data_IF_126179471876
#
_entry.id   IF_126179471876
#
_cell.length_a   1.000
_cell.length_b   1.000
_cell.length_c   1.000
_cell.angle_alpha   90.00
_cell.angle_beta   90.00
_cell.angle_gamma   90.00
#
_symmetry.space_group_name_H-M   'P 1'
#
loop_
_entity.id
_entity.type
_entity.pdbx_description
1 polymer ?
#
# COMPACT_ATOMS: atom_id res chain seq x y z
N UNK A 1 13.92 -11.25 -1.53
CA UNK A 1 15.26 -12.13 -1.19
C UNK A 1 16.60 -11.18 -1.32
N UNK A 2 17.56 -11.57 -0.60
CA UNK A 2 18.72 -10.83 -0.75
C UNK A 2 19.78 -11.74 -1.15
N UNK A 3 20.26 -11.32 -2.62
CA UNK A 3 21.04 -12.07 -3.20
C UNK A 3 22.41 -11.31 -3.96
N UNK A 4 23.37 -11.89 -3.68
CA UNK A 4 24.54 -11.38 -4.41
C UNK A 4 24.58 -12.00 -6.05
N UNK A 5 25.23 -11.23 -7.24
CA UNK A 5 24.97 -11.60 -8.73
C UNK A 5 26.66 -11.14 -8.94
N UNK A 6 27.79 -12.40 -9.81
CA UNK A 6 28.47 -12.14 -10.26
C UNK A 6 28.05 -11.20 -11.53
N UNK A 7 28.66 -9.87 -11.60
CA UNK A 7 28.54 -9.06 -12.80
C UNK A 7 29.51 -8.73 -13.22
N UNK A 8 30.35 -9.43 -14.54
CA UNK A 8 31.44 -8.66 -15.37
C UNK A 8 32.53 -8.79 -14.07
N UNK A 9 32.76 -10.15 -13.40
CA UNK A 9 33.80 -10.12 -12.19
C UNK A 9 33.52 -9.22 -10.59
N UNK A 10 32.31 -8.82 -10.62
CA UNK A 10 32.07 -7.73 -9.32
C UNK A 10 31.15 -8.55 -8.90
N UNK A 11 31.02 -8.72 -7.67
CA UNK A 11 29.79 -9.17 -6.65
C UNK A 11 28.65 -7.94 -6.75
N UNK A 12 27.45 -7.86 -6.99
CA UNK A 12 26.51 -6.71 -6.80
C UNK A 12 25.65 -7.39 -6.16
N UNK A 13 25.30 -6.86 -5.24
CA UNK A 13 23.93 -6.75 -4.18
C UNK A 13 22.55 -7.11 -4.95
N UNK A 14 21.63 -7.57 -4.94
CA UNK A 14 20.84 -7.80 -5.72
C UNK A 14 19.26 -7.92 -4.96
N UNK A 15 18.02 -7.83 -4.53
CA UNK A 15 17.02 -7.84 -4.09
C UNK A 15 15.76 -8.60 -5.13
N UNK A 16 15.28 -9.97 -4.95
CA UNK A 16 14.77 -10.96 -6.04
C UNK A 16 13.41 -11.61 -5.72
N UNK A 17 12.53 -11.25 -6.21
CA UNK A 17 11.28 -11.95 -6.02
C UNK A 17 11.41 -13.43 -5.29
N UNK A 18 10.79 -13.53 -4.33
CA UNK A 18 11.13 -14.80 -3.63
C UNK A 18 9.70 -15.18 -4.12
N UNK A 19 8.64 -14.91 -4.83
CA UNK A 19 7.80 -15.55 -5.12
C UNK A 19 7.96 -16.58 -6.92
N UNK A 20 9.29 -15.98 -7.58
CA UNK A 20 9.45 -16.43 -8.80
C UNK A 20 10.41 -17.51 -8.76
N UNK A 21 10.95 -18.09 -7.57
CA UNK A 21 11.78 -19.19 -7.34
C UNK A 21 10.87 -19.95 -7.18
N UNK A 22 9.59 -19.69 -6.33
CA UNK A 22 9.05 -21.17 -5.94
C UNK A 22 8.74 -22.34 -7.00
N UNK A 23 8.85 -23.80 -7.03
CA UNK A 23 8.14 -24.86 -7.58
C UNK A 23 7.08 -24.73 -7.64
N UNK A 24 6.62 -25.09 -9.05
CA UNK A 24 6.73 -24.68 -10.10
C UNK A 24 7.45 -23.17 -10.69
N UNK A 25 8.70 -23.22 -11.07
CA UNK A 25 9.04 -21.71 -11.27
C UNK A 25 8.39 -20.86 -12.18
N UNK A 26 7.97 -19.59 -11.76
CA UNK A 26 7.00 -19.19 -12.98
C UNK A 26 5.62 -18.85 -12.37
N UNK A 27 5.20 -20.03 -11.52
CA UNK A 27 3.74 -19.40 -11.39
C UNK A 27 2.91 -18.85 -10.59
N UNK A 28 3.72 -17.87 -9.61
CA UNK A 28 3.02 -17.08 -8.70
C UNK A 28 3.50 -15.86 -9.23
N UNK A 29 5.08 -15.70 -9.63
CA UNK A 29 5.39 -14.37 -10.71
C UNK A 29 5.86 -15.22 -12.28
N UNK A 30 4.91 -14.58 -12.85
CA UNK A 30 5.66 -15.56 -14.32
C UNK A 30 7.16 -14.45 -14.65
N UNK A 31 7.38 -13.54 -14.11
CA UNK A 31 8.87 -13.13 -14.68
C UNK A 31 9.89 -12.76 -13.49
N UNK A 32 11.03 -13.13 -13.22
CA UNK A 32 12.12 -13.05 -12.83
C UNK A 32 11.98 -11.15 -12.51
N UNK A 33 11.50 -10.73 -11.25
CA UNK A 33 11.32 -9.66 -10.46
C UNK A 33 12.73 -9.36 -10.02
N UNK A 34 13.76 -8.68 -9.82
CA UNK A 34 15.13 -8.01 -9.58
C UNK A 34 14.90 -6.70 -9.80
N UNK A 35 16.02 -6.30 -8.38
CA UNK A 35 16.39 -4.42 -8.59
C UNK A 35 17.52 -4.84 -7.90
N UNK A 36 18.61 -3.91 -8.24
CA UNK A 36 20.10 -3.48 -7.27
C UNK A 36 19.49 -3.27 -6.06
N UNK A 37 20.26 -3.36 -5.46
CA UNK A 37 20.07 -3.00 -3.55
C UNK A 37 20.50 -1.63 -3.55
N UNK A 38 21.96 -1.81 -4.13
CA UNK A 38 22.28 -0.20 -3.96
C UNK A 38 21.33 1.08 -4.59
N UNK A 39 20.89 0.86 -6.02
CA UNK A 39 19.80 1.32 -6.59
C UNK A 39 18.75 1.71 -5.37
N UNK A 40 18.24 0.72 -4.49
CA UNK A 40 17.44 1.04 -3.47
C UNK A 40 17.77 1.91 -2.54
N UNK A 41 18.76 1.90 -2.14
CA UNK A 41 19.30 2.57 -0.62
C UNK A 41 19.54 3.93 -1.37
N UNK A 42 19.96 4.21 -2.16
CA UNK A 42 20.43 5.33 -2.84
C UNK A 42 19.08 6.23 -3.14
N UNK A 43 17.92 5.65 -3.89
CA UNK A 43 16.54 6.58 -4.25
C UNK A 43 15.93 6.83 -1.88
N UNK A 44 15.76 5.50 -1.23
CA UNK A 44 15.85 6.30 0.31
C UNK A 44 16.94 7.26 0.72
N UNK A 45 18.04 7.54 0.54
CA UNK A 45 18.92 8.24 0.82
C UNK A 45 18.43 9.48 0.27
N UNK A 46 18.15 10.17 -1.10
CA UNK A 46 17.77 11.00 -1.81
C UNK A 46 16.48 11.20 -1.44
N UNK A 47 15.52 10.11 -0.95
CA UNK A 47 14.13 10.80 -0.61
C UNK A 47 14.08 11.08 0.90
N UNK A 48 15.13 10.76 1.59
CA UNK A 48 14.75 10.94 3.22
C UNK A 48 15.66 12.39 3.12
N UNK A 49 16.37 12.47 2.70
CA UNK A 49 17.35 13.78 2.52
C UNK A 49 16.45 15.10 2.20
N UNK A 50 15.65 14.95 1.21
CA UNK A 50 14.67 15.44 0.31
C UNK A 50 13.34 16.26 1.14
N UNK A 51 12.97 14.99 1.92
CA UNK A 51 12.02 15.34 3.07
C UNK A 51 12.31 16.13 4.07
N UNK A 52 13.72 15.58 4.80
CA UNK A 52 14.14 16.38 5.68
C UNK A 52 14.65 18.04 4.94
N UNK A 53 14.59 18.53 4.07
CA UNK A 53 14.79 19.79 3.84
C UNK A 53 13.81 20.47 3.59
N UNK A 54 12.72 19.55 3.19
CA UNK A 54 11.20 20.33 3.27
C UNK A 54 10.64 20.78 4.55
N UNK A 55 11.28 19.68 6.09
CA UNK A 55 10.43 19.77 6.89
C UNK A 55 11.27 21.12 7.79
N UNK A 56 12.37 21.51 7.43
CA UNK A 56 13.59 21.83 7.74
C UNK A 56 12.87 23.51 7.34
N UNK A 57 12.64 23.87 5.68
CA UNK A 57 11.65 24.57 5.46
C UNK A 57 10.65 25.18 5.54
N UNK A 58 9.95 24.35 5.45
CA UNK A 58 8.33 24.35 6.67
C UNK A 58 7.81 23.73 7.00
N UNK A 59 8.06 23.19 8.35
CA UNK A 59 7.06 21.90 8.81
C UNK A 59 6.19 21.92 8.94
N UNK A 60 5.19 23.41 8.95
CA UNK A 60 3.54 23.44 8.84
C UNK A 60 2.89 23.08 7.61
N UNK A 61 3.63 23.81 6.63
CA UNK A 61 3.27 23.44 4.99
C UNK A 61 3.45 21.95 4.94
N UNK A 62 4.33 21.35 5.35
CA UNK A 62 4.62 19.59 5.25
C UNK A 62 3.79 18.92 5.98
N UNK A 63 2.98 19.41 6.97
CA UNK A 63 2.08 18.37 7.54
C UNK A 63 0.59 18.44 7.09
N UNK A 64 0.97 19.68 6.18
CA UNK A 64 -0.78 20.16 5.51
C UNK A 64 -0.65 19.34 4.42
N UNK A 65 0.05 19.42 3.64
CA UNK A 65 0.54 18.27 2.34
C UNK A 65 0.24 16.97 2.76
N UNK A 66 0.96 16.42 3.39
CA UNK A 66 0.72 14.95 3.65
C UNK A 66 -0.73 14.68 4.27
N UNK A 67 -1.19 16.17 5.09
CA UNK A 67 -2.80 15.78 5.76
C UNK A 67 -3.75 15.31 4.59
N UNK A 68 -3.67 16.41 3.49
CA UNK A 68 -4.00 16.14 1.96
C UNK A 68 -3.72 14.73 0.93
N UNK A 69 -2.90 14.78 1.09
CA UNK A 69 -2.36 13.43 0.19
C UNK A 69 -3.20 12.43 0.89
N UNK A 70 -3.08 11.95 2.08
CA UNK A 70 -3.55 10.96 2.90
C UNK A 70 -5.11 10.56 3.12
N UNK A 71 -6.06 12.13 2.87
CA UNK A 71 -7.36 12.28 2.76
C UNK A 71 -7.83 11.89 1.00
N UNK A 72 -7.30 12.35 0.38
CA UNK A 72 -7.44 12.33 -1.24
C UNK A 72 -7.49 10.80 -1.44
N UNK A 73 -6.17 9.69 -0.99
CA UNK A 73 -6.53 8.66 -1.08
C UNK A 73 -6.86 7.55 -0.70
N UNK A 74 -7.77 7.34 0.88
CA UNK A 74 -8.39 7.19 1.26
C UNK A 74 -9.77 7.38 2.09
N UNK A 75 -10.07 8.14 1.51
CA UNK A 75 -11.94 8.76 1.92
C UNK A 75 -12.66 8.26 0.88
N UNK A 76 -12.28 7.72 -0.36
CA UNK A 76 -12.86 6.99 -0.85
C UNK A 76 -13.74 5.18 0.13
N UNK A 77 -12.23 4.71 0.38
CA UNK A 77 -12.79 3.64 1.41
C UNK A 77 -13.20 4.03 2.48
N UNK A 78 -12.96 4.78 3.55
CA UNK A 78 -13.21 5.26 4.69
C UNK A 78 -14.61 5.49 4.44
N UNK A 79 -15.43 5.88 2.93
CA UNK A 79 -16.64 6.35 2.89
C UNK A 79 -17.14 5.18 3.11
N UNK A 80 -17.05 3.93 1.82
CA UNK A 80 -17.71 2.95 2.03
C UNK A 80 -17.57 1.94 3.23
N UNK A 81 -16.41 1.68 3.92
CA UNK A 81 -16.51 1.41 5.46
C UNK A 81 -17.72 2.02 6.08
N UNK A 82 -17.60 3.18 6.66
CA UNK A 82 -18.60 4.16 7.07
C UNK A 82 -20.05 3.13 7.04
N UNK A 83 -19.94 3.86 5.20
CA UNK A 83 -21.66 3.50 4.98
C UNK A 83 -22.05 1.76 5.24
N UNK A 84 -21.26 0.81 5.35
CA UNK A 84 -21.51 -0.41 5.43
C UNK A 84 -21.55 -0.57 6.81
N UNK A 85 -20.55 -0.10 8.02
CA UNK A 85 -21.04 0.46 9.11
C UNK A 85 -21.99 0.23 9.42
N UNK A 86 -22.73 2.17 9.20
CA UNK A 86 -24.03 2.04 9.48
C UNK A 86 -25.33 1.25 9.03
N UNK A 87 -25.45 0.41 7.57
CA UNK A 87 -26.04 -0.55 7.17
C UNK A 87 -25.77 -1.72 8.33
N UNK A 88 -24.91 -2.26 8.70
CA UNK A 88 -24.82 -2.90 9.74
C UNK A 88 -25.17 -3.04 11.17
N UNK A 89 -24.91 -1.88 11.57
CA UNK A 89 -25.61 -1.21 13.10
C UNK A 89 -27.07 -1.27 12.56
N UNK A 90 -27.59 -0.85 11.89
CA UNK A 90 -29.43 -0.53 11.34
C UNK A 90 -30.01 -1.99 11.66
N UNK A 91 -28.91 -2.63 10.89
CA UNK A 91 -29.63 -4.23 10.86
C UNK A 91 -29.53 -4.77 11.92
N UNK A 92 -28.61 -4.57 13.00
CA UNK A 92 -28.76 -4.97 14.23
C UNK A 92 -29.87 -4.97 15.27
N UNK A 93 -30.00 -3.51 14.73
CA UNK A 93 -31.74 -2.84 15.68
C UNK A 93 -32.68 -3.49 15.12
N UNK A 94 -32.62 -3.80 13.58
CA UNK A 94 -34.03 -4.28 13.16
C UNK A 94 -34.35 -5.94 13.53
N UNK A 95 -32.97 -6.99 13.62
CA UNK A 95 -33.26 -8.09 14.16
C UNK A 95 -33.68 -7.62 15.69
N UNK A 96 -32.91 -6.79 16.72
CA UNK A 96 -33.58 -6.62 18.06
C UNK A 96 -34.95 -6.30 18.11
N UNK A 97 -35.67 -5.44 16.94
CA UNK A 97 -36.77 -5.58 17.23
C UNK A 97 -37.78 -6.48 16.23
N UNK A 98 -37.31 -7.32 15.39
CA UNK A 98 -37.81 -8.67 15.18
C UNK A 98 -37.39 -9.67 16.04
N UNK A 99 -36.86 -9.32 16.94
CA UNK A 99 -36.67 -10.35 18.08
C UNK A 99 -37.91 -10.18 19.29
N UNK A 100 -37.92 -8.86 19.33
CA UNK A 100 -39.11 -8.64 20.54
C UNK A 100 -40.49 -8.84 20.29
N UNK A 101 -40.64 -8.77 18.84
CA UNK A 101 -42.21 -9.19 18.36
C UNK A 101 -42.08 -10.60 18.32
N UNK A 102 -41.36 -11.44 17.98
CA UNK A 102 -41.39 -13.30 18.31
C UNK A 102 -41.62 -13.36 19.57
N UNK A 103 -40.59 -12.78 20.45
CA UNK A 103 -41.16 -13.11 21.53
C UNK A 103 -42.42 -12.59 22.26
N UNK A 104 -42.93 -11.43 21.49
CA UNK A 104 -44.61 -11.69 21.98
C UNK A 104 -45.18 -12.08 21.59
N UNK A 105 -45.27 -12.33 20.09
CA UNK A 105 -46.36 -13.13 19.77
C UNK A 105 -46.08 -14.90 19.91
N UNK A 106 -45.11 -15.17 20.61
CA UNK A 106 -44.81 -16.74 21.31
C UNK A 106 -45.29 -16.92 22.58
N UNK A 107 -45.40 -15.16 23.29
CA UNK A 107 -46.24 -15.53 24.64
C UNK A 107 -47.47 -15.66 24.75
N UNK A 108 -48.08 -14.87 23.64
CA UNK A 108 -49.52 -15.13 22.96
C UNK A 108 -50.08 -16.56 22.49
N UNK A 109 -49.23 -17.44 22.03
CA UNK A 109 -49.65 -18.64 21.92
C UNK A 109 -49.94 -18.47 20.42
N UNK A 110 -49.91 -17.38 19.44
CA UNK A 110 -49.55 -17.43 17.94
C UNK A 110 -48.93 -18.05 16.97
N UNK A 111 -47.82 -18.59 17.58
CA UNK A 111 -46.34 -19.57 17.52
C UNK A 111 -46.39 -20.97 17.80
N UNK A 112 -46.47 -22.06 17.04
CA UNK A 112 -45.80 -23.45 17.40
C UNK A 112 -44.21 -23.18 17.77
N UNK A 113 -43.71 -23.48 19.02
CA UNK A 113 -42.25 -23.34 20.35
C UNK A 113 -41.30 -23.77 19.34
N UNK A 114 -41.76 -24.72 18.39
CA UNK A 114 -40.29 -25.00 17.43
C UNK A 114 -39.97 -24.30 16.54
N UNK A 115 -40.98 -23.38 16.08
CA UNK A 115 -40.53 -22.44 15.06
C UNK A 115 -39.71 -21.20 15.82
N UNK A 116 -40.42 -21.17 16.76
CA UNK A 116 -39.83 -20.24 17.60
C UNK A 116 -37.94 -20.25 17.77
N UNK A 117 -37.41 -21.24 18.21
CA UNK A 117 -36.04 -21.76 18.29
C UNK A 117 -35.73 -21.80 16.97
N UNK A 118 -36.42 -22.14 16.12
CA UNK A 118 -35.39 -22.27 14.58
C UNK A 118 -35.36 -20.67 14.20
N UNK A 119 -36.25 -19.63 14.90
CA UNK A 119 -35.91 -18.21 14.23
C UNK A 119 -35.34 -17.29 14.80
N UNK A 120 -35.19 -17.72 16.02
CA UNK A 120 -34.56 -17.31 17.24
C UNK A 120 -32.60 -17.52 17.23
N UNK A 121 -32.49 -18.88 16.74
CA UNK A 121 -31.46 -19.23 16.29
C UNK A 121 -30.56 -18.37 15.21
N UNK A 122 -31.50 -18.12 14.07
CA UNK A 122 -31.20 -17.71 12.66
C UNK A 122 -30.87 -16.65 12.93
N UNK A 123 -31.68 -15.54 13.73
CA UNK A 123 -31.39 -14.49 13.94
C UNK A 123 -30.25 -13.97 14.91
N UNK A 124 -30.08 -14.85 16.29
CA UNK A 124 -28.91 -14.58 16.71
C UNK A 124 -27.85 -14.51 16.17
N UNK A 125 -27.67 -15.98 15.11
CA UNK A 125 -26.54 -16.07 14.43
C UNK A 125 -25.94 -15.13 13.82
N UNK A 126 -27.05 -14.58 12.88
CA UNK A 126 -26.93 -13.49 12.16
C UNK A 126 -26.22 -12.82 12.93
N UNK A 127 -26.95 -11.66 14.52
CA UNK A 127 -26.88 -10.80 14.89
C UNK A 127 -24.90 -10.97 15.61
N UNK A 128 -24.67 -11.80 15.78
CA UNK A 128 -23.16 -12.21 16.27
C UNK A 128 -22.32 -12.10 14.75
N UNK A 129 -22.68 -12.69 13.84
CA UNK A 129 -22.11 -12.37 12.79
C UNK A 129 -21.69 -10.88 12.32
N UNK A 130 -22.69 -9.87 12.65
CA UNK A 130 -22.78 -8.63 12.19
C UNK A 130 -22.28 -7.67 13.07
N UNK A 131 -22.04 -8.18 14.78
CA UNK A 131 -21.21 -7.87 15.67
C UNK A 131 -20.45 -7.83 15.18
N UNK A 132 -19.65 -8.89 15.30
CA UNK A 132 -18.49 -9.16 14.70
C UNK A 132 -17.50 -8.16 13.63
N UNK A 133 -18.50 -8.39 12.59
CA UNK A 133 -18.38 -7.64 11.48
C UNK A 133 -18.39 -5.93 11.49
N UNK A 134 -18.88 -5.80 12.27
CA UNK A 134 -19.17 -3.80 12.90
C UNK A 134 -17.88 -3.80 13.58
N UNK A 135 -17.02 -5.11 15.04
CA UNK A 135 -16.11 -4.75 15.35
C UNK A 135 -14.84 -4.45 14.72
N UNK A 136 -14.92 -5.41 13.43
CA UNK A 136 -13.74 -5.47 12.80
C UNK A 136 -13.33 -3.98 11.81
N UNK A 137 -14.88 -3.65 11.60
CA UNK A 137 -14.72 -2.19 10.49
C UNK A 137 -14.34 -1.19 11.50
N UNK A 138 -14.94 -1.64 12.62
CA UNK A 138 -14.83 -0.21 14.07
C UNK A 138 -13.01 0.12 14.48
N UNK A 139 -12.33 -0.97 14.21
CA UNK A 139 -10.95 -1.51 14.62
C UNK A 139 -9.98 -0.90 13.45
N UNK A 140 -10.59 -1.00 12.08
CA UNK A 140 -9.96 -0.38 10.99
C UNK A 140 -10.13 1.13 11.04
N UNK A 141 -11.06 1.33 11.60
CA UNK A 141 -11.47 2.56 11.08
C UNK A 141 -10.43 3.51 12.39
N UNK A 142 -10.66 3.32 13.51
CA UNK A 142 -9.76 3.57 14.45
C UNK A 142 -8.26 3.65 14.03
N UNK A 143 -7.63 2.41 13.69
CA UNK A 143 -6.37 2.75 12.97
C UNK A 143 -6.12 3.55 11.54
N UNK A 144 -7.15 3.32 11.08
CA UNK A 144 -7.05 4.78 9.87
C UNK A 144 -6.79 6.42 11.10
N UNK A 145 -7.55 6.45 11.57
CA UNK A 145 -7.60 7.77 12.40
C UNK A 145 -6.71 7.63 13.32
N UNK A 146 -6.04 6.70 14.08
CA UNK A 146 -4.78 7.14 14.68
C UNK A 146 -3.84 6.73 13.54
N UNK A 147 -4.03 6.70 13.06
CA UNK A 147 -3.00 7.09 11.62
C UNK A 147 -2.93 8.08 10.89
N UNK A 148 -3.69 8.84 10.95
CA UNK A 148 -4.48 10.53 10.96
C UNK A 148 -3.39 11.60 11.37
N UNK A 149 -3.13 11.39 12.58
CA UNK A 149 -2.34 12.10 13.41
C UNK A 149 -0.71 11.81 13.22
N UNK A 150 -0.27 11.39 12.39
CA UNK A 150 1.11 10.38 12.52
C UNK A 150 2.18 11.65 11.70
N UNK A 151 1.79 12.92 10.97
CA UNK A 151 2.53 13.82 10.09
C UNK A 151 3.14 14.48 11.30
N UNK A 152 2.70 14.89 12.37
CA UNK A 152 3.77 15.38 13.33
C UNK A 152 4.96 14.64 14.18
N UNK A 153 4.24 13.40 14.27
CA UNK A 153 4.83 12.23 15.19
C UNK A 153 6.21 11.94 13.76
N UNK A 154 6.04 12.28 12.54
CA UNK A 154 7.26 12.28 11.07
C UNK A 154 8.41 13.13 11.65
N UNK A 155 7.85 14.53 11.71
CA UNK A 155 8.60 15.96 11.65
C UNK A 155 9.35 15.25 13.02
N UNK A 156 9.05 15.04 14.22
CA UNK A 156 9.35 14.76 15.62
C UNK A 156 10.77 13.69 15.34
N UNK A 157 9.99 12.87 14.33
CA UNK A 157 11.18 11.54 14.25
C UNK A 157 12.46 12.18 13.33
N UNK A 158 12.33 12.79 12.24
CA UNK A 158 13.13 13.13 11.43
C UNK A 158 13.68 14.67 12.56
N UNK A 159 13.86 15.29 13.14
CA UNK A 159 14.83 16.21 14.24
C UNK A 159 15.29 15.14 14.92
N UNK A 160 14.99 13.93 14.97
CA UNK A 160 16.20 12.73 15.63
C UNK A 160 17.31 12.60 14.84
N UNK A 161 17.38 12.76 13.86
CA UNK A 161 18.19 12.52 12.82
C UNK A 161 19.01 13.98 12.26
N UNK A 162 20.26 13.99 12.02
CA UNK A 162 20.94 14.36 11.87
C UNK A 162 21.40 15.04 10.05
N UNK A 163 22.03 13.68 9.88
CA UNK A 163 22.46 13.35 8.46
C UNK A 163 21.64 11.47 8.23
N UNK A 164 21.57 11.93 6.62
CA UNK A 164 21.41 10.46 6.29
C UNK A 164 22.10 9.66 4.77
N UNK A 165 23.71 9.78 5.24
CA UNK A 165 24.40 9.13 4.72
C UNK A 165 25.08 8.01 4.25
N UNK A 166 24.76 7.31 5.97
CA UNK A 166 24.07 6.07 5.81
C UNK A 166 23.20 5.74 6.63
N UNK A 167 22.43 4.82 6.07
CA UNK A 167 21.09 4.41 5.81
C UNK A 167 21.41 3.03 6.97
N UNK A 168 21.33 3.32 8.41
CA UNK A 168 21.17 1.65 9.49
C UNK A 168 19.73 1.22 8.97
N UNK A 169 19.47 -0.27 9.37
CA UNK A 169 18.93 -1.08 9.48
C UNK A 169 17.50 -0.95 10.32
N UNK A 170 18.19 0.04 11.24
CA UNK A 170 16.90 0.34 12.08
C UNK A 170 16.34 1.63 11.92
N UNK A 171 17.02 2.05 11.32
CA UNK A 171 16.30 4.01 10.91
C UNK A 171 15.26 3.74 9.78
N UNK A 172 15.64 2.56 9.08
CA UNK A 172 14.52 2.43 8.03
C UNK A 172 13.56 1.31 8.56
N UNK A 173 13.65 0.45 9.47
CA UNK A 173 12.18 0.13 10.10
C UNK A 173 11.55 1.40 10.56
N UNK A 174 12.25 1.78 11.17
CA UNK A 174 11.10 2.99 11.64
C UNK A 174 10.74 4.25 10.90
N UNK A 175 10.85 4.35 9.72
CA UNK A 175 10.90 5.24 8.84
C UNK A 175 9.45 4.74 7.96
N UNK A 176 9.88 3.28 7.33
CA UNK A 176 9.61 2.96 6.13
C UNK A 176 8.48 1.36 6.66
N UNK A 177 7.90 1.94 6.46
CA UNK A 177 6.31 0.22 6.64
C UNK A 177 6.77 -0.81 5.32
N UNK A 178 6.57 -0.14 3.63
CA UNK A 178 7.06 -1.26 2.94
C UNK A 178 7.60 -0.83 1.71
N UNK A 179 8.53 -1.37 0.92
CA UNK A 179 8.92 -0.59 -0.36
C UNK A 179 8.17 -1.76 -1.21
N UNK A 180 6.84 -1.02 -2.52
CA UNK A 180 6.99 -1.83 -3.84
C UNK A 180 7.45 -1.59 -4.52
N UNK A 181 8.07 -2.65 -5.66
CA UNK A 181 8.78 -2.61 -6.52
C UNK A 181 8.04 -2.81 -7.25
N UNK A 182 7.96 -2.38 -8.82
CA UNK A 182 6.99 -2.52 -10.05
C UNK A 182 8.07 -3.56 -11.10
N UNK A 183 6.82 -4.36 -11.84
CA UNK A 183 7.82 -4.81 -12.77
C UNK A 183 8.91 -3.77 -13.46
N UNK A 184 9.48 -3.92 -14.40
CA UNK A 184 10.47 -3.63 -15.32
C UNK A 184 9.72 -3.21 -16.92
N UNK A 185 9.46 -1.58 -17.07
CA UNK A 185 8.72 -1.17 -18.63
C UNK A 185 9.30 -2.48 -19.72
N UNK A 186 10.59 -2.52 -20.01
CA UNK A 186 11.31 -3.15 -20.93
C UNK A 186 12.10 -4.24 -20.57
N UNK A 187 11.70 -5.75 -21.17
CA UNK A 187 12.23 -6.73 -21.11
C UNK A 187 13.97 -7.08 -21.85
N UNK A 188 14.94 -7.24 -21.63
CA UNK A 188 16.41 -6.83 -22.43
C UNK A 188 17.25 -6.18 -22.18
N UNK A 189 16.64 -4.77 -21.91
CA UNK A 189 17.52 -3.75 -21.99
C UNK A 189 18.58 -3.94 -20.59
N UNK A 190 19.49 -3.31 -20.92
CA UNK A 190 20.58 -2.49 -19.37
C UNK A 190 20.19 -1.43 -18.80
N UNK A 191 19.08 -0.66 -19.69
CA UNK A 191 18.62 0.50 -19.35
C UNK A 191 17.01 0.71 -19.35
N UNK A 192 16.46 0.30 -18.58
CA UNK A 192 15.01 -0.31 -17.98
C UNK A 192 14.75 1.00 -17.06
N UNK A 193 13.19 1.43 -16.97
CA UNK A 193 12.77 2.35 -15.93
C UNK A 193 11.61 1.33 -15.32
N UNK A 194 12.09 1.68 -13.51
CA UNK A 194 11.12 0.04 -12.78
C UNK A 194 10.74 1.26 -11.64
N UNK A 195 9.70 1.05 -11.74
CA UNK A 195 9.16 2.10 -10.62
C UNK A 195 9.08 1.29 -9.47
N UNK A 196 9.44 2.32 -8.67
CA UNK A 196 9.43 2.04 -6.98
C UNK A 196 8.63 3.17 -6.06
N UNK A 197 7.39 2.50 -5.37
CA UNK A 197 6.91 3.26 -4.51
C UNK A 197 7.17 2.95 -3.25
N UNK A 198 7.71 4.06 -2.50
CA UNK A 198 8.05 3.53 -0.86
C UNK A 198 6.92 4.42 -0.21
N UNK A 199 6.75 3.55 1.18
CA UNK A 199 5.23 3.44 2.29
C UNK A 199 6.16 4.01 3.25
N UNK A 200 5.96 5.33 3.40
CA UNK A 200 6.41 5.66 4.87
C UNK A 200 5.57 5.32 6.11
N UNK A 201 6.26 5.12 7.07
CA UNK A 201 5.13 4.42 8.07
C UNK A 201 4.10 5.60 9.15
N UNK A 202 4.37 7.14 8.60
CA UNK A 202 3.98 7.87 9.23
C UNK A 202 3.23 8.87 8.01
N UNK A 203 3.09 8.62 6.88
CA UNK A 203 2.77 9.24 5.43
C UNK A 203 2.37 8.70 4.37
N UNK A 204 2.26 7.27 4.54
CA UNK A 204 1.98 6.11 3.38
C UNK A 204 2.61 7.01 1.99
N UNK A 205 1.78 6.83 0.84
CA UNK A 205 2.78 7.20 -0.10
C UNK A 205 3.33 8.17 -0.63
N UNK A 206 4.52 8.90 -0.28
CA UNK A 206 5.00 9.93 -0.98
C UNK A 206 6.70 8.91 -2.23
N UNK A 207 5.79 10.49 -3.02
CA UNK A 207 6.58 10.17 -4.22
C UNK A 207 7.36 11.75 -4.66
N UNK A 208 8.74 11.71 -4.24
CA UNK A 208 9.56 12.78 -4.59
C UNK A 208 9.21 13.87 -5.90
N UNK A 209 8.46 14.95 -6.30
CA UNK A 209 8.28 15.51 -7.01
C UNK A 209 9.41 15.34 -8.16
N UNK A 210 9.33 14.72 -9.36
CA UNK A 210 10.28 14.89 -10.39
C UNK A 210 10.44 15.83 -10.75
N UNK A 211 12.02 16.90 -11.22
CA UNK A 211 12.12 17.95 -11.08
C UNK A 211 11.72 18.44 -12.53
N UNK A 212 10.95 19.57 -13.21
CA UNK A 212 10.49 19.64 -14.60
C UNK A 212 11.29 19.82 -15.70
N UNK A 213 11.40 19.11 -16.48
CA UNK A 213 12.52 18.70 -17.06
C UNK A 213 12.63 19.77 -18.18
N UNK A 214 13.59 20.96 -19.13
CA UNK A 214 12.98 21.58 -19.77
C UNK A 214 12.45 20.76 -21.05
N UNK A 215 12.08 21.69 -22.00
CA UNK A 215 11.43 21.28 -23.06
C UNK A 215 12.07 20.26 -24.11
N UNK A 216 13.60 20.72 -23.77
CA UNK A 216 14.85 20.47 -24.71
C UNK A 216 15.31 18.80 -24.02
N UNK A 217 15.53 18.53 -22.92
CA UNK A 217 15.17 17.36 -22.02
C UNK A 217 14.60 16.41 -22.16
N UNK A 218 13.44 16.84 -22.43
CA UNK A 218 11.85 16.09 -22.26
C UNK A 218 11.93 15.51 -24.42
N UNK A 219 12.36 16.19 -25.02
CA UNK A 219 12.41 15.82 -26.75
C UNK A 219 13.77 14.74 -26.35
N UNK A 220 14.78 15.26 -25.86
CA UNK A 220 15.83 14.34 -26.04
C UNK A 220 15.87 12.81 -25.45
N UNK A 221 14.87 12.63 -24.00
CA UNK A 221 14.24 11.42 -23.36
C UNK A 221 13.13 10.42 -24.72
N UNK A 222 12.55 11.85 -25.38
CA UNK A 222 11.25 11.36 -26.15
C UNK A 222 12.36 10.44 -27.16
N UNK A 223 13.03 11.26 -27.70
CA UNK A 223 14.04 10.52 -29.10
C UNK A 223 14.89 8.98 -28.55
N UNK A 224 15.42 9.19 -27.35
CA UNK A 224 16.12 8.34 -26.96
C UNK A 224 15.37 6.95 -26.46
N UNK A 225 14.03 7.04 -26.06
CA UNK A 225 12.77 6.41 -25.56
C UNK A 225 12.32 5.27 -27.25
N UNK A 226 12.26 6.19 -27.99
CA UNK A 226 11.85 5.93 -29.46
C UNK A 226 12.43 4.76 -30.17
N UNK A 227 14.46 5.44 -29.82
CA UNK A 227 15.23 4.64 -30.03
C UNK A 227 15.10 2.73 -29.43
N UNK A 228 15.03 3.26 -28.04
CA UNK A 228 14.57 1.68 -27.35
C UNK A 228 13.86 1.27 -27.82
N UNK A 229 12.45 1.36 -28.39
CA UNK A 229 10.84 1.17 -28.33
C UNK A 229 11.38 0.10 -29.52
N UNK A 230 11.71 1.04 -31.00
CA UNK A 230 12.39 0.17 -32.13
C UNK A 230 12.68 -0.91 -31.60
N UNK A 231 14.17 -0.38 -31.19
CA UNK A 231 15.03 -1.63 -30.69
C UNK A 231 14.13 -3.05 -30.35
N UNK A 232 13.15 -2.46 -28.96
CA UNK A 232 12.66 -3.87 -28.54
C UNK A 232 11.56 -4.65 -29.32
N UNK A 233 10.64 -3.79 -30.22
CA UNK A 233 9.96 -3.83 -31.30
C UNK A 233 11.00 -5.64 -32.33
N UNK A 234 11.97 -4.76 -32.99
CA UNK A 234 12.61 -5.54 -33.56
C UNK A 234 13.29 -7.06 -32.71
N UNK A 235 13.65 -7.09 -31.27
CA UNK A 235 14.19 -8.30 -30.67
C UNK A 235 12.56 -8.75 -30.48
N UNK A 236 10.75 -8.62 -30.23
CA UNK A 236 10.37 -9.61 -30.25
C UNK A 236 9.68 -10.00 -31.43
N UNK A 237 9.84 -9.34 -32.78
CA UNK A 237 10.05 -9.63 -34.12
C UNK A 237 11.11 -11.06 -33.99
N UNK A 238 11.90 -11.31 -33.52
CA UNK A 238 13.41 -11.87 -33.95
C UNK A 238 12.95 -12.97 -33.04
N UNK A 239 11.95 -13.28 -32.02
CA UNK A 239 11.76 -13.94 -30.76
C UNK A 239 10.50 -14.71 -31.43
N UNK A 240 9.62 -14.49 -32.49
CA UNK A 240 8.53 -14.94 -32.49
C UNK A 240 8.73 -16.02 -33.72
N UNK A 241 9.62 -15.65 -34.37
CA UNK A 241 10.35 -16.55 -35.76
C UNK A 241 11.18 -17.77 -35.09
#
# INVERSE_FOLDING_TARGET
MYCHRTSNGKRIANFVCANYGKTPVGSKCSFGHRINADAVIDILQDTLRYLKSMIEDDSELFVEQITQVESDNRDAEIKKKQDRLKVCKKRIDDLEKLICKIYEDNALGKMPESRYDTLISQYSKEQSSLKAECEVIEEDLAEIEANRHNGKNFVNLMARYNNFDEIIPFMVSEFIDRIEVHERDRKGSQQTTQKIDIYFNFIGNYCMPTPELTPEEIEERNRIEAIKDKRHKQYLDRKEK
#
